data_IF_056604230412
#
_entry.id   IF_056604230412
#
_cell.length_a   1.000
_cell.length_b   1.000
_cell.length_c   1.000
_cell.angle_alpha   90.00
_cell.angle_beta   90.00
_cell.angle_gamma   90.00
#
_symmetry.space_group_name_H-M   'P 1'
#
loop_
_entity.id
_entity.type
_entity.pdbx_description
1 polymer ?
#
# COMPACT_ATOMS: atom_id res chain seq x y z
N UNK A 1 1.75 -20.34 -8.70
CA UNK A 1 2.50 -21.38 -7.93
C UNK A 1 1.30 -21.35 -6.12
N UNK A 2 0.92 -22.64 -5.58
CA UNK A 2 0.72 -21.70 -4.35
C UNK A 2 1.72 -21.06 -3.40
N UNK A 3 0.80 -19.79 -2.45
CA UNK A 3 1.67 -19.26 -1.57
C UNK A 3 2.50 -18.05 -2.54
N UNK A 4 1.94 -18.10 -3.92
CA UNK A 4 2.46 -16.89 -4.58
C UNK A 4 2.52 -15.15 -3.88
N UNK A 5 3.50 -14.26 -4.00
CA UNK A 5 3.09 -13.01 -3.58
C UNK A 5 2.45 -12.25 -4.85
N UNK A 6 1.78 -11.48 -4.04
CA UNK A 6 1.49 -10.35 -5.56
C UNK A 6 2.22 -9.18 -4.91
N UNK A 7 2.30 -7.76 -5.57
CA UNK A 7 2.08 -6.57 -4.90
C UNK A 7 1.79 -5.11 -6.02
N UNK A 8 0.82 -4.92 -5.98
CA UNK A 8 0.05 -3.72 -6.72
C UNK A 8 0.69 -2.07 -5.74
N UNK A 9 0.52 -1.12 -6.57
CA UNK A 9 0.33 0.02 -6.24
C UNK A 9 -0.85 0.62 -7.18
N UNK A 10 -1.85 1.45 -6.49
CA UNK A 10 -2.64 1.91 -7.54
C UNK A 10 -3.34 2.89 -6.36
N UNK A 11 -4.40 3.58 -6.90
CA UNK A 11 -5.49 5.09 -6.48
C UNK A 11 -6.12 4.38 -5.43
N UNK A 12 -6.44 5.12 -4.31
CA UNK A 12 -7.24 4.74 -3.21
C UNK A 12 -8.52 4.65 -3.40
N UNK A 13 -9.22 5.31 -4.69
CA UNK A 13 -10.48 5.66 -4.95
C UNK A 13 -11.21 4.15 -5.03
N UNK A 14 -10.20 3.31 -5.84
CA UNK A 14 -10.93 1.51 -6.16
C UNK A 14 -10.62 0.19 -4.86
N UNK A 15 -10.03 1.14 -3.68
CA UNK A 15 -9.68 0.24 -3.10
C UNK A 15 -10.58 -0.70 -2.89
N UNK A 16 -12.26 -0.34 -2.64
CA UNK A 16 -13.22 -1.59 -2.48
C UNK A 16 -13.36 -2.79 -3.07
N UNK A 17 -12.98 -2.31 -4.51
CA UNK A 17 -13.10 -3.32 -5.59
C UNK A 17 -11.79 -4.12 -6.12
N UNK A 18 -10.51 -3.51 -5.68
CA UNK A 18 -9.66 -4.20 -5.63
C UNK A 18 -9.57 -5.32 -4.65
N UNK A 19 -10.01 -5.34 -3.32
CA UNK A 19 -9.80 -6.24 -2.16
C UNK A 19 -10.92 -6.71 -1.78
N UNK A 20 -11.62 -7.10 -3.07
CA UNK A 20 -13.05 -7.85 -3.13
C UNK A 20 -12.59 -8.47 -4.67
N UNK A 21 -11.89 -8.01 -5.26
CA UNK A 21 -11.60 -8.92 -6.73
C UNK A 21 -10.38 -9.61 -6.09
N UNK A 22 -9.51 -9.18 -4.95
CA UNK A 22 -8.15 -10.10 -4.17
C UNK A 22 -9.15 -11.67 -3.87
N UNK A 23 -10.14 -11.05 -3.06
CA UNK A 23 -11.26 -12.27 -2.20
C UNK A 23 -11.25 -13.12 -2.79
N UNK A 24 -12.06 -12.95 -4.32
CA UNK A 24 -12.99 -13.59 -5.26
C UNK A 24 -12.06 -14.29 -5.71
N UNK A 25 -10.38 -13.74 -5.93
CA UNK A 25 -9.79 -15.02 -6.69
C UNK A 25 -8.34 -15.56 -5.81
N UNK A 26 -9.26 -15.33 -4.19
CA UNK A 26 -8.01 -16.02 -3.29
C UNK A 26 -6.80 -15.61 -3.32
N UNK A 27 -6.47 -14.42 -3.50
CA UNK A 27 -5.24 -13.89 -2.83
C UNK A 27 -6.02 -13.03 -2.15
N UNK A 28 -5.50 -13.34 -1.11
CA UNK A 28 -5.62 -12.56 0.01
C UNK A 28 -4.77 -11.52 0.37
N UNK A 29 -5.58 -10.52 0.86
CA UNK A 29 -4.43 -8.93 1.21
C UNK A 29 -3.69 -9.26 2.92
N UNK A 30 -2.32 -9.30 2.25
CA UNK A 30 -1.65 -9.31 3.92
C UNK A 30 -1.26 -7.77 4.53
N UNK A 31 -0.47 -7.18 3.53
CA UNK A 31 0.14 -5.92 4.18
C UNK A 31 -0.59 -4.67 3.21
N UNK A 32 -1.06 -3.62 3.44
CA UNK A 32 -1.16 -2.28 3.00
C UNK A 32 -0.55 -1.36 3.85
N UNK A 33 -0.32 -0.24 2.42
CA UNK A 33 0.84 0.99 3.25
C UNK A 33 0.03 1.94 2.15
N UNK A 34 -0.80 3.20 2.89
CA UNK A 34 -1.06 4.47 2.42
C UNK A 34 -0.15 5.32 1.65
N UNK A 35 -0.07 6.35 0.63
CA UNK A 35 0.69 7.08 0.35
C UNK A 35 0.44 8.34 0.50
N UNK A 36 0.39 9.53 1.36
CA UNK A 36 0.15 10.99 1.37
C UNK A 36 1.35 11.68 0.63
N UNK A 37 0.97 12.57 0.01
CA UNK A 37 2.02 13.59 -0.72
C UNK A 37 2.20 14.36 0.70
N UNK A 38 1.59 14.34 1.64
CA UNK A 38 1.99 15.41 2.73
C UNK A 38 0.92 15.05 3.87
N UNK A 39 1.76 14.70 5.25
CA UNK A 39 1.08 14.45 6.24
C UNK A 39 -0.27 14.40 6.24
N UNK A 40 -0.87 15.82 6.33
CA UNK A 40 -2.09 16.41 6.23
C UNK A 40 -3.04 16.18 5.31
N UNK A 41 -2.43 15.62 4.11
CA UNK A 41 -3.46 15.31 2.64
C UNK A 41 -3.79 13.64 3.12
N UNK A 42 -4.91 13.92 1.99
CA UNK A 42 -5.55 12.63 1.62
C UNK A 42 -4.55 11.70 0.54
N UNK A 43 -4.23 10.64 1.26
CA UNK A 43 -3.76 9.38 0.60
C UNK A 43 -4.82 9.09 -0.91
N UNK A 44 -3.32 9.89 -1.50
CA UNK A 44 -3.18 9.49 -3.51
C UNK A 44 -2.65 7.74 -4.02
N UNK A 45 -1.97 7.24 -3.32
CA UNK A 45 -1.93 5.80 -3.57
C UNK A 45 -2.23 4.88 -2.23
N UNK A 46 -2.04 3.68 -2.77
CA UNK A 46 -2.08 2.36 -2.23
C UNK A 46 -1.15 1.76 -2.51
N UNK A 47 -0.43 0.81 -1.58
CA UNK A 47 0.80 -0.61 -1.79
C UNK A 47 -0.10 -1.48 -1.04
N UNK A 48 -0.31 -2.55 -1.67
CA UNK A 48 -0.83 -3.47 -1.27
C UNK A 48 0.11 -5.12 -1.51
N UNK A 49 0.09 -5.94 -0.28
CA UNK A 49 0.84 -7.11 -0.62
C UNK A 49 -0.33 -8.22 -0.73
N UNK A 50 -0.63 -9.14 -1.57
CA UNK A 50 -1.44 -10.37 -2.00
C UNK A 50 -1.10 -11.68 -1.90
N UNK A 51 -1.52 -12.85 -1.22
CA UNK A 51 -0.73 -14.11 -0.96
C UNK A 51 -1.85 -14.73 -1.09
N UNK A 52 -1.45 -15.54 -2.44
CA UNK A 52 -1.89 -16.93 -2.88
C UNK A 52 -2.40 -17.79 -2.39
N UNK A 53 -3.55 -18.03 -1.50
CA UNK A 53 -4.24 -19.01 -0.37
C UNK A 53 -3.54 -18.83 1.11
N UNK A 54 -3.11 -17.32 1.63
CA UNK A 54 -2.72 -17.05 3.04
C UNK A 54 -3.45 -17.25 4.12
N UNK A 55 -4.81 -17.27 3.84
CA UNK A 55 -5.79 -17.10 4.99
C UNK A 55 -6.51 -15.72 5.08
N UNK A 56 -7.13 -15.52 5.96
CA UNK A 56 -7.68 -14.07 6.25
C UNK A 56 -6.59 -13.60 7.35
N UNK A 57 -6.06 -12.43 7.06
CA UNK A 57 -5.17 -11.32 8.12
C UNK A 57 -4.61 -10.59 7.15
N UNK A 58 -5.16 -9.32 7.84
CA UNK A 58 -4.35 -8.16 6.75
C UNK A 58 -4.08 -6.84 8.39
N UNK A 59 -2.34 -6.59 8.06
CA UNK A 59 -1.90 -5.56 8.42
C UNK A 59 -1.86 -4.34 7.64
N UNK A 60 -2.53 -3.33 8.03
CA UNK A 60 -2.17 -1.51 7.63
C UNK A 60 -0.81 -1.38 8.25
N UNK A 61 -0.01 -0.88 7.55
CA UNK A 61 1.27 -0.44 8.01
C UNK A 61 1.04 1.32 8.14
N UNK A 62 2.39 1.73 8.61
CA UNK A 62 2.52 3.21 8.66
C UNK A 62 2.35 3.52 7.14
N UNK A 63 1.59 5.16 7.02
CA UNK A 63 1.35 5.39 5.79
C UNK A 63 3.29 6.02 5.20
N UNK A 64 3.26 5.95 3.87
CA UNK A 64 4.74 6.75 3.49
C UNK A 64 3.88 8.36 3.19
N UNK A 65 5.07 9.92 4.25
CA UNK A 65 4.93 10.47 3.60
C UNK A 65 5.53 11.35 2.91
N UNK A 66 5.09 11.25 1.63
CA UNK A 66 6.20 11.96 0.70
C UNK A 66 6.62 13.03 0.59
N UNK A 67 6.48 13.98 1.15
CA UNK A 67 6.52 15.44 1.24
C UNK A 67 6.66 15.92 2.56
N UNK A 68 8.19 16.65 3.04
CA UNK A 68 7.98 17.67 4.56
C UNK A 68 6.90 18.81 4.05
N UNK A 69 6.69 19.42 5.33
CA UNK A 69 6.35 20.74 5.40
C UNK A 69 7.03 21.72 4.45
N UNK A 70 8.37 21.60 4.74
CA UNK A 70 9.03 22.29 3.73
C UNK A 70 9.18 22.32 2.12
N UNK A 71 8.01 21.01 1.75
CA UNK A 71 7.80 20.58 0.17
C UNK A 71 8.91 19.72 0.38
N UNK A 72 10.18 19.67 0.47
CA UNK A 72 11.18 18.47 0.27
C UNK A 72 11.15 16.87 0.38
N UNK A 73 11.24 16.03 0.04
CA UNK A 73 11.29 14.70 0.58
C UNK A 73 11.48 14.70 1.91
N UNK A 74 10.35 14.01 2.09
CA UNK A 74 10.94 13.19 3.83
C UNK A 74 11.96 12.44 4.07
N UNK A 75 12.23 12.22 5.28
CA UNK A 75 13.08 11.60 5.32
C UNK A 75 13.00 10.08 5.32
N UNK A 76 12.27 9.35 5.10
CA UNK A 76 11.42 8.41 4.76
C UNK A 76 11.93 7.76 3.64
N UNK A 77 11.23 9.23 2.53
CA UNK A 77 11.43 9.07 1.23
C UNK A 77 12.98 9.16 0.98
N UNK A 78 14.00 9.84 1.29
CA UNK A 78 15.39 9.88 1.52
C UNK A 78 15.92 8.45 1.66
N UNK A 79 15.64 8.22 2.68
CA UNK A 79 16.59 7.00 2.91
C UNK A 79 16.14 5.74 2.08
N UNK A 80 14.97 5.69 1.76
CA UNK A 80 14.52 4.29 1.27
C UNK A 80 14.90 4.33 -0.40
N UNK A 81 14.63 5.89 -1.14
CA UNK A 81 15.38 5.63 -2.64
C UNK A 81 16.52 6.60 -2.80
N UNK A 82 17.23 6.81 -2.06
CA UNK A 82 19.03 7.76 -2.28
C UNK A 82 18.80 8.93 -2.81
N UNK A 83 17.76 9.80 -2.58
CA UNK A 83 17.83 10.92 -2.69
C UNK A 83 18.69 12.15 -1.98
#
# INVERSE_FOLDING_TARGET
RPMGRFYMVHRPRRLVEILDTFTRHGLEPKRMKFVHPYADREANMVLIEAVRGGGALMKVEPPVVVFDESGQYSDEIRTTYGY
#
